data_IF_481830706773
#
_entry.id   IF_481830706773
#
_cell.length_a   1.000
_cell.length_b   1.000
_cell.length_c   1.000
_cell.angle_alpha   90.00
_cell.angle_beta   90.00
_cell.angle_gamma   90.00
#
_symmetry.space_group_name_H-M   'P 1'
#
loop_
_entity.id
_entity.type
_entity.pdbx_description
1 polymer ?
#
# COMPACT_ATOMS: atom_id res chain seq x y z
N UNK A 1 3.81 16.03 -0.42
CA UNK A 1 4.08 16.02 1.20
C UNK A 1 3.79 14.48 1.70
N UNK A 2 4.77 13.74 2.60
CA UNK A 2 4.45 12.59 2.99
C UNK A 2 3.22 12.19 3.31
N UNK A 3 2.87 11.22 4.00
CA UNK A 3 1.99 10.89 5.02
C UNK A 3 1.68 11.45 6.38
N UNK A 4 0.33 11.68 6.49
CA UNK A 4 0.50 12.45 7.81
C UNK A 4 0.45 10.99 8.92
N UNK A 5 1.19 11.78 9.76
CA UNK A 5 1.38 10.33 11.18
C UNK A 5 0.68 11.12 12.76
N UNK A 6 0.86 10.14 13.63
CA UNK A 6 -0.31 10.12 14.67
C UNK A 6 0.47 10.30 15.93
N UNK A 7 0.27 11.56 16.73
CA UNK A 7 1.11 11.55 18.14
C UNK A 7 0.50 10.65 19.27
N UNK A 8 -0.93 9.86 18.91
CA UNK A 8 -1.20 8.30 19.78
C UNK A 8 -1.91 7.59 19.27
N UNK A 9 -1.61 6.55 19.83
CA UNK A 9 -2.07 4.89 19.20
C UNK A 9 -1.81 4.10 20.45
N UNK A 10 -2.88 2.96 19.60
CA UNK A 10 -3.50 2.27 20.87
C UNK A 10 -2.43 0.80 20.75
N UNK A 11 -1.64 0.61 21.77
CA UNK A 11 -0.78 -1.17 21.66
C UNK A 11 -1.37 -2.03 22.14
N UNK A 12 -2.05 -2.92 21.03
CA UNK A 12 -2.91 -4.14 21.61
C UNK A 12 -2.40 -4.72 22.63
N UNK A 13 -1.06 -5.08 22.63
CA UNK A 13 -0.14 -5.89 23.23
C UNK A 13 -0.09 -5.49 24.85
N UNK A 14 0.17 -3.86 25.37
CA UNK A 14 0.52 -3.63 26.84
C UNK A 14 -1.18 -3.23 27.07
N UNK A 15 -2.14 -3.01 26.25
CA UNK A 15 -3.60 -2.92 26.59
C UNK A 15 -3.19 -1.16 26.73
N UNK A 16 -2.83 -0.22 25.85
CA UNK A 16 -2.11 1.15 26.76
C UNK A 16 -2.33 1.87 25.45
N UNK A 17 -2.97 3.38 25.62
CA UNK A 17 -2.36 4.57 24.59
C UNK A 17 -1.23 4.71 24.74
N UNK A 18 -0.29 4.73 23.60
CA UNK A 18 0.93 5.51 23.44
C UNK A 18 1.00 6.61 23.19
N UNK A 19 1.91 7.79 23.99
CA UNK A 19 1.58 8.88 23.07
C UNK A 19 3.46 9.05 23.04
N UNK A 20 3.16 10.08 21.51
CA UNK A 20 4.70 10.15 21.21
C UNK A 20 5.19 11.32 21.14
N UNK A 21 6.27 12.41 21.30
CA UNK A 21 7.40 13.47 20.95
C UNK A 21 7.32 13.80 20.15
N UNK A 22 6.70 12.76 18.95
CA UNK A 22 6.92 13.82 17.60
C UNK A 22 5.76 12.56 16.94
N UNK A 23 5.41 13.07 15.89
CA UNK A 23 4.43 12.31 14.84
C UNK A 23 4.82 10.39 14.98
N UNK A 24 4.06 9.32 15.39
CA UNK A 24 4.45 8.06 14.56
C UNK A 24 3.90 8.30 12.80
N UNK A 25 4.42 8.28 12.22
CA UNK A 25 4.86 7.82 10.37
C UNK A 25 4.67 6.40 10.00
N UNK A 26 3.78 5.94 9.55
CA UNK A 26 3.65 4.84 9.12
C UNK A 26 4.00 5.13 7.42
N UNK A 27 4.88 4.09 6.69
CA UNK A 27 4.00 3.85 5.32
C UNK A 27 3.90 2.79 4.78
N UNK A 28 3.48 2.95 3.78
CA UNK A 28 2.52 2.28 2.53
C UNK A 28 2.83 2.28 1.83
N UNK A 29 2.37 1.36 0.90
CA UNK A 29 3.11 1.14 -0.62
C UNK A 29 2.16 1.85 -1.47
N UNK A 30 1.60 3.02 -1.17
CA UNK A 30 1.31 4.11 -2.02
C UNK A 30 0.32 3.75 -2.89
N UNK A 31 -0.85 3.01 -2.96
CA UNK A 31 -1.56 2.45 -3.76
C UNK A 31 -1.32 1.02 -4.38
N UNK A 32 -0.81 0.12 -3.43
CA UNK A 32 -0.51 -1.25 -4.44
C UNK A 32 0.68 -0.80 -5.55
N UNK A 33 1.32 -2.10 -4.98
CA UNK A 33 2.65 -2.33 -6.30
C UNK A 33 2.05 -2.72 -7.32
N UNK A 34 1.73 -2.19 -8.52
CA UNK A 34 1.32 -2.85 -10.18
C UNK A 34 2.42 -3.46 -10.51
N UNK A 35 1.81 -5.16 -10.59
CA UNK A 35 2.54 -6.25 -11.19
C UNK A 35 2.10 -7.31 -12.12
N UNK A 36 2.48 -7.58 -13.31
CA UNK A 36 2.34 -8.06 -14.34
C UNK A 36 2.70 -9.79 -13.74
N UNK A 37 1.29 -10.29 -13.85
CA UNK A 37 1.02 -11.52 -13.23
C UNK A 37 0.98 -12.72 -14.40
N UNK A 38 1.40 -13.75 -14.42
CA UNK A 38 1.08 -14.86 -15.34
C UNK A 38 0.52 -15.61 -15.25
N UNK A 39 -0.61 -15.97 -15.22
CA UNK A 39 -1.94 -16.55 -15.30
C UNK A 39 -1.11 -18.26 -15.20
N UNK A 40 -1.18 -19.19 -14.65
CA UNK A 40 -0.85 -20.52 -14.56
C UNK A 40 -1.91 -21.82 -15.55
N UNK A 41 -2.66 -20.46 -16.14
CA UNK A 41 -3.63 -21.54 -17.22
C UNK A 41 -3.04 -20.67 -18.51
N UNK A 42 -2.30 -19.81 -18.71
CA UNK A 42 -1.36 -19.32 -19.83
C UNK A 42 -1.60 -19.79 -21.16
N UNK A 43 -1.99 -19.91 -22.13
CA UNK A 43 -1.84 -20.51 -23.73
C UNK A 43 -0.65 -20.38 -24.18
N UNK A 44 0.33 -18.75 -23.40
CA UNK A 44 1.25 -18.55 -24.34
C UNK A 44 2.18 -18.14 -22.97
N UNK A 45 2.19 -18.61 -22.00
CA UNK A 45 3.29 -18.01 -20.57
C UNK A 45 4.58 -17.36 -20.95
N UNK A 46 5.77 -17.93 -22.04
CA UNK A 46 6.86 -17.54 -22.15
C UNK A 46 6.29 -16.14 -23.62
N UNK A 47 5.62 -16.11 -24.07
CA UNK A 47 5.07 -14.58 -24.83
C UNK A 47 4.89 -13.43 -23.58
N UNK A 48 3.69 -13.91 -22.77
CA UNK A 48 3.72 -13.41 -21.60
C UNK A 48 5.06 -12.63 -20.61
N UNK A 49 5.51 -13.82 -20.23
CA UNK A 49 7.17 -13.59 -19.32
C UNK A 49 7.82 -12.58 -20.52
N UNK A 50 8.35 -12.49 -21.76
CA UNK A 50 8.64 -11.65 -22.75
C UNK A 50 8.44 -10.73 -22.34
N UNK A 51 7.02 -9.75 -22.84
CA UNK A 51 6.53 -8.62 -22.75
C UNK A 51 6.46 -8.25 -21.67
N UNK A 52 6.22 -8.98 -20.39
CA UNK A 52 6.62 -8.41 -18.93
C UNK A 52 8.21 -8.38 -18.83
N UNK A 53 9.08 -8.78 -19.47
CA UNK A 53 10.37 -8.35 -18.96
C UNK A 53 10.41 -7.43 -19.85
N UNK A 54 10.00 -7.07 -21.27
CA UNK A 54 10.90 -5.80 -21.49
C UNK A 54 9.62 -4.86 -20.73
N UNK A 55 8.60 -4.90 -20.43
CA UNK A 55 8.39 -3.80 -19.64
C UNK A 55 9.00 -3.71 -18.61
N UNK A 56 9.35 -4.50 -18.10
CA UNK A 56 10.47 -4.10 -16.70
C UNK A 56 11.82 -3.75 -16.74
N UNK A 57 12.27 -3.78 -18.04
CA UNK A 57 13.62 -2.62 -18.00
C UNK A 57 13.56 -1.28 -17.68
N UNK A 58 14.46 -0.46 -17.59
CA UNK A 58 14.65 0.46 -16.56
C UNK A 58 14.07 1.73 -17.55
N UNK A 59 14.59 1.65 -19.31
CA UNK A 59 14.03 2.80 -19.66
C UNK A 59 12.28 2.62 -19.74
N UNK A 60 11.68 1.14 -20.16
CA UNK A 60 10.24 1.09 -20.18
C UNK A 60 9.38 1.73 -19.01
N UNK A 61 10.07 0.84 -17.81
CA UNK A 61 9.47 1.15 -16.43
C UNK A 61 9.67 2.91 -16.46
N UNK A 62 10.54 3.62 -16.01
CA UNK A 62 10.96 4.64 -15.99
C UNK A 62 10.16 5.86 -16.96
N UNK A 63 9.62 5.63 -18.42
CA UNK A 63 8.46 6.12 -19.32
C UNK A 63 7.80 5.72 -18.32
N UNK A 64 6.81 4.42 -17.90
CA UNK A 64 5.95 4.55 -16.84
C UNK A 64 5.40 5.11 -15.61
N UNK A 65 7.17 5.02 -15.14
CA UNK A 65 6.87 6.36 -13.79
C UNK A 65 6.11 7.35 -13.46
N UNK A 66 6.93 7.97 -14.99
CA UNK A 66 6.33 9.30 -14.97
C UNK A 66 5.48 9.64 -16.38
N UNK A 67 4.63 9.21 -16.67
CA UNK A 67 3.61 9.43 -17.58
C UNK A 67 2.45 9.22 -16.93
N UNK A 68 1.76 10.25 -17.25
CA UNK A 68 0.33 10.44 -16.75
C UNK A 68 -0.75 9.23 -16.89
N UNK A 69 -0.43 8.60 -18.32
CA UNK A 69 -1.73 7.83 -18.35
C UNK A 69 -1.07 6.16 -17.49
N UNK A 70 0.02 6.12 -17.41
CA UNK A 70 0.21 4.82 -17.18
C UNK A 70 -0.15 4.66 -15.31
N UNK A 71 -0.13 5.43 -14.50
CA UNK A 71 -0.94 5.66 -13.73
C UNK A 71 0.42 6.31 -12.23
N UNK A 72 1.06 6.85 -12.79
CA UNK A 72 2.16 7.68 -12.23
C UNK A 72 3.06 6.85 -10.98
N UNK A 73 3.83 6.16 -11.20
CA UNK A 73 4.10 5.47 -9.64
C UNK A 73 5.39 4.43 -10.14
N UNK A 74 6.54 6.05 -8.97
CA UNK A 74 8.02 5.82 -8.83
C UNK A 74 8.80 4.76 -7.76
N UNK A 75 8.06 3.68 -8.65
CA UNK A 75 8.73 2.22 -7.19
C UNK A 75 10.07 1.27 -7.09
N UNK A 76 10.78 2.48 -7.74
CA UNK A 76 12.10 1.74 -8.23
C UNK A 76 13.15 2.88 -8.10
N UNK A 77 14.72 2.91 -7.04
CA UNK A 77 15.44 3.91 -6.55
C UNK A 77 15.42 4.93 -7.95
N UNK A 78 15.99 4.44 -9.08
CA UNK A 78 15.93 4.77 -10.16
C UNK A 78 14.85 6.01 -10.75
N UNK A 79 13.95 5.36 -10.24
CA UNK A 79 12.59 6.46 -10.64
C UNK A 79 12.35 7.95 -9.64
N UNK A 80 13.41 7.71 -8.79
CA UNK A 80 13.18 8.94 -7.19
C UNK A 80 14.63 9.80 -7.73
N UNK A 81 14.07 10.92 -7.74
CA UNK A 81 15.06 12.30 -7.93
C UNK A 81 16.05 12.52 -6.66
N UNK A 82 17.36 12.75 -6.96
CA UNK A 82 17.63 13.56 -5.93
C UNK A 82 17.14 14.34 -4.80
N UNK A 83 17.73 13.91 -3.88
CA UNK A 83 18.76 13.32 -3.38
C UNK A 83 18.30 11.47 -3.23
N UNK A 84 17.21 11.23 -2.68
CA UNK A 84 16.68 9.42 -2.97
C UNK A 84 17.99 8.56 -3.09
N UNK A 85 17.18 9.14 -5.25
CA UNK A 85 17.93 8.00 -6.17
C UNK A 85 18.22 9.53 -7.22
N UNK A 86 19.17 8.60 -8.27
CA UNK A 86 19.70 8.71 -9.24
C UNK A 86 18.79 9.66 -10.43
N UNK A 87 17.73 9.96 -10.44
CA UNK A 87 16.76 10.60 -11.44
C UNK A 87 17.22 12.60 -11.11
N UNK A 88 16.63 12.62 -12.77
CA UNK A 88 17.25 14.07 -12.95
C UNK A 88 15.70 14.56 -13.10
N UNK A 89 15.59 15.89 -12.42
CA UNK A 89 14.17 16.59 -12.10
C UNK A 89 13.85 16.48 -13.72
N UNK A 90 14.95 16.79 -14.69
CA UNK A 90 14.78 17.28 -15.78
C UNK A 90 14.47 16.50 -16.85
N UNK A 91 14.59 15.25 -16.75
CA UNK A 91 13.65 13.52 -16.71
C UNK A 91 12.27 13.81 -16.73
N UNK A 92 11.73 14.13 -15.63
CA UNK A 92 10.49 13.82 -15.43
C UNK A 92 9.88 15.72 -16.21
N UNK A 93 10.43 16.42 -15.97
CA UNK A 93 10.12 17.64 -16.92
C UNK A 93 9.94 17.75 -18.25
N UNK A 94 10.20 16.86 -19.03
CA UNK A 94 10.70 16.30 -20.11
C UNK A 94 9.16 15.76 -20.32
N UNK A 95 8.64 14.96 -19.45
CA UNK A 95 7.11 14.23 -19.45
C UNK A 95 6.05 15.16 -19.13
N UNK A 96 6.31 16.73 -19.08
CA UNK A 96 4.99 17.63 -18.56
C UNK A 96 5.00 17.76 -17.27
N UNK A 97 5.75 17.38 -16.16
CA UNK A 97 5.75 17.83 -15.14
C UNK A 97 6.56 19.29 -14.59
N UNK A 98 5.78 19.89 -13.68
CA UNK A 98 6.26 20.76 -12.86
C UNK A 98 7.78 20.02 -11.89
N UNK A 99 8.86 21.04 -12.12
CA UNK A 99 10.23 20.60 -11.59
C UNK A 99 9.82 20.31 -9.60
N UNK A 100 9.68 21.67 -9.39
CA UNK A 100 9.42 21.26 -7.70
C UNK A 100 8.22 20.71 -7.58
N UNK A 101 7.18 20.28 -8.17
CA UNK A 101 5.83 19.14 -8.29
C UNK A 101 6.82 17.58 -7.79
N UNK A 102 7.60 17.73 -9.36
CA UNK A 102 8.22 16.48 -9.24
C UNK A 102 9.09 15.89 -8.26
N UNK A 103 9.98 16.55 -7.52
CA UNK A 103 10.90 16.65 -6.73
C UNK A 103 10.27 16.39 -5.26
N UNK A 104 8.95 17.18 -5.22
CA UNK A 104 8.07 17.05 -3.78
C UNK A 104 7.59 15.56 -4.11
N UNK A 105 6.60 14.92 -5.08
CA UNK A 105 6.38 14.16 -4.90
C UNK A 105 6.91 12.95 -5.00
N UNK A 106 8.30 12.51 -5.96
CA UNK A 106 9.53 11.68 -5.63
C UNK A 106 10.06 11.56 -4.52
N UNK A 107 10.07 13.03 -3.53
CA UNK A 107 10.43 12.80 -2.34
C UNK A 107 9.65 12.01 -0.96
N UNK A 108 8.34 12.23 -1.50
CA UNK A 108 7.33 11.80 -0.62
C UNK A 108 7.12 10.60 -0.81
N UNK A 109 6.74 9.97 -2.13
CA UNK A 109 6.78 8.46 -2.23
C UNK A 109 8.01 7.58 -1.73
N UNK A 110 9.33 8.32 -2.37
CA UNK A 110 10.37 7.68 -1.48
C UNK A 110 10.37 7.39 0.19
N UNK A 111 10.20 9.04 0.84
CA UNK A 111 9.77 8.81 2.17
C UNK A 111 8.69 7.73 3.16
N UNK A 112 7.64 7.42 2.35
CA UNK A 112 6.62 6.77 2.49
C UNK A 112 7.17 5.17 2.06
N UNK A 113 7.70 4.78 1.19
CA UNK A 113 7.95 3.59 0.69
C UNK A 113 9.20 2.58 1.12
N UNK A 114 9.77 3.79 1.73
CA UNK A 114 11.40 3.63 2.76
C UNK A 114 10.73 3.68 4.44
N UNK A 115 9.79 3.83 4.83
CA UNK A 115 9.34 4.05 5.85
C UNK A 115 9.91 2.66 6.66
N UNK A 116 10.76 2.85 7.50
CA UNK A 116 11.19 1.47 8.51
C UNK A 116 9.95 1.12 8.90
N UNK A 117 8.57 1.73 9.24
CA UNK A 117 7.49 1.22 10.03
C UNK A 117 6.57 0.88 8.81
N UNK A 118 6.33 -0.09 8.47
CA UNK A 118 5.32 0.00 7.14
C UNK A 118 4.35 -0.56 7.61
N UNK A 119 2.54 -0.43 6.88
CA UNK A 119 1.63 -1.05 7.20
C UNK A 119 1.42 -1.97 6.07
N UNK A 120 1.43 -3.73 6.51
CA UNK A 120 1.57 -4.69 5.81
C UNK A 120 -0.48 -4.62 5.22
N UNK A 121 -0.11 -5.43 4.17
CA UNK A 121 -1.18 -5.63 3.30
C UNK A 121 -1.89 -7.39 4.18
N UNK A 122 -3.37 -6.90 3.91
CA UNK A 122 -3.30 -7.80 4.46
C UNK A 122 -3.88 -9.26 3.34
N UNK A 123 -3.12 -10.21 3.35
CA UNK A 123 -2.84 -10.84 2.08
C UNK A 123 -3.44 -12.44 2.80
N UNK A 124 -4.90 -12.60 2.97
CA UNK A 124 -4.98 -13.60 3.68
C UNK A 124 -6.67 -14.09 2.36
N UNK A 125 -6.86 -15.30 2.14
CA UNK A 125 -8.22 -15.68 1.95
C UNK A 125 -9.02 -14.37 2.59
N UNK A 126 -10.10 -14.15 2.03
CA UNK A 126 -11.41 -13.24 2.08
C UNK A 126 -11.02 -11.90 2.40
N UNK A 127 -9.89 -11.55 2.32
CA UNK A 127 -9.48 -9.60 2.45
C UNK A 127 -10.26 -8.93 1.72
N UNK A 128 -10.74 -9.24 0.22
CA UNK A 128 -11.71 -8.52 -0.53
C UNK A 128 -13.32 -7.63 0.46
N UNK A 129 -13.77 -9.12 1.29
CA UNK A 129 -14.77 -9.06 2.45
C UNK A 129 -14.81 -8.39 3.64
N UNK A 130 -13.25 -8.57 4.17
CA UNK A 130 -12.87 -7.38 5.26
C UNK A 130 -13.31 -5.79 4.78
N UNK A 131 -12.30 -5.74 3.80
CA UNK A 131 -12.34 -4.19 3.18
C UNK A 131 -13.34 -3.78 2.57
N UNK A 132 -14.23 -4.31 2.60
CA UNK A 132 -15.75 -4.07 2.06
C UNK A 132 -16.51 -3.96 2.88
N UNK A 133 -16.09 -4.81 4.59
CA UNK A 133 -16.93 -4.22 5.89
C UNK A 133 -16.26 -3.39 5.86
N UNK A 134 -14.85 -2.79 6.14
CA UNK A 134 -14.66 -2.05 6.92
C UNK A 134 -15.12 -0.59 5.53
N UNK A 135 -14.99 -0.38 4.55
CA UNK A 135 -15.75 0.91 3.96
C UNK A 135 -16.74 1.08 3.82
N UNK A 136 -17.91 -0.05 4.14
CA UNK A 136 -18.93 0.40 4.48
C UNK A 136 -19.40 0.92 5.62
N UNK A 137 -18.71 0.06 6.52
CA UNK A 137 -19.19 0.93 8.22
C UNK A 137 -18.45 2.18 8.35
N UNK A 138 -17.22 2.71 8.04
CA UNK A 138 -16.39 3.87 7.88
C UNK A 138 -17.28 4.80 7.08
N UNK A 139 -17.98 4.25 5.78
CA UNK A 139 -19.04 5.17 5.13
C UNK A 139 -20.29 5.53 6.14
N UNK A 140 -20.89 4.79 6.72
CA UNK A 140 -21.84 5.10 7.90
C UNK A 140 -21.16 6.20 8.86
N UNK A 141 -20.53 6.14 9.19
CA UNK A 141 -20.13 6.52 10.69
C UNK A 141 -19.71 8.45 9.46
N UNK A 142 -18.93 8.59 8.35
CA UNK A 142 -18.48 9.58 7.99
C UNK A 142 -19.91 9.89 7.59
N UNK A 143 -21.13 9.84 6.99
CA UNK A 143 -22.68 10.42 6.60
C UNK A 143 -23.37 10.50 7.94
N UNK A 144 -22.36 10.25 9.47
CA UNK A 144 -23.77 10.62 10.02
C UNK A 144 -24.75 9.49 10.85
N UNK A 145 -25.17 8.17 9.72
CA UNK A 145 -25.52 7.04 9.83
C UNK A 145 -25.72 6.44 11.41
N UNK A 146 -23.98 6.09 12.02
CA UNK A 146 -23.94 5.93 13.50
C UNK A 146 -22.75 6.82 14.11
N UNK A 147 -22.49 6.46 15.34
CA UNK A 147 -21.50 6.58 15.86
C UNK A 147 -19.95 5.95 15.18
N UNK A 148 -18.57 6.61 15.30
CA UNK A 148 -17.75 6.31 14.92
C UNK A 148 -17.58 4.59 15.90
N UNK A 149 -17.61 4.70 16.66
CA UNK A 149 -17.97 3.66 17.76
C UNK A 149 -18.32 2.64 17.57
N UNK A 150 -20.42 2.89 17.40
CA UNK A 150 -20.66 1.57 16.53
C UNK A 150 -20.29 1.45 15.12
N UNK A 151 -20.04 2.18 13.72
CA UNK A 151 -19.27 1.73 13.06
C UNK A 151 -18.09 0.92 13.09
N UNK A 152 -17.32 0.89 14.08
CA UNK A 152 -16.01 0.18 14.51
C UNK A 152 -16.78 -0.93 14.89
N UNK A 153 -17.63 -1.43 16.06
CA UNK A 153 -18.47 -2.45 16.53
C UNK A 153 -18.71 -3.50 15.36
N UNK A 154 -19.48 -2.82 14.32
CA UNK A 154 -19.81 -3.19 13.33
C UNK A 154 -18.90 -4.32 12.44
N UNK A 155 -17.95 -3.28 12.04
CA UNK A 155 -16.52 -3.49 11.23
C UNK A 155 -16.47 -4.95 12.18
N UNK A 156 -16.00 -4.61 13.14
CA UNK A 156 -15.34 -6.43 14.79
C UNK A 156 -16.68 -7.43 14.36
N UNK A 157 -17.94 -7.49 14.31
CA UNK A 157 -18.53 -8.03 14.24
C UNK A 157 -19.00 -8.86 12.83
N UNK A 158 -18.52 -7.98 11.57
CA UNK A 158 -18.51 -8.39 10.90
C UNK A 158 -17.12 -9.32 10.08
N UNK A 159 -16.12 -8.56 10.35
CA UNK A 159 -14.84 -9.70 10.96
C UNK A 159 -14.94 -11.06 10.87
N UNK A 160 -15.51 -10.65 12.20
CA UNK A 160 -15.37 -11.98 13.42
C UNK A 160 -16.18 -12.91 12.25
N UNK A 161 -17.21 -12.54 11.81
CA UNK A 161 -18.18 -13.59 11.21
C UNK A 161 -17.50 -14.29 9.94
N UNK A 162 -16.71 -12.99 9.28
CA UNK A 162 -15.48 -13.42 7.84
C UNK A 162 -14.94 -14.61 8.63
N UNK A 163 -14.41 -14.18 9.67
CA UNK A 163 -12.92 -14.87 9.85
C UNK A 163 -12.82 -16.43 10.22
N UNK A 164 -14.62 -16.22 11.27
CA UNK A 164 -14.85 -17.80 11.80
C UNK A 164 -15.95 -18.47 10.31
N UNK A 165 -16.22 -18.17 9.31
CA UNK A 165 -16.53 -18.53 7.86
C UNK A 165 -15.73 -19.41 7.35
N UNK A 166 -14.52 -18.42 7.47
CA UNK A 166 -13.45 -19.04 6.45
C UNK A 166 -12.54 -20.13 7.51
N UNK A 167 -12.31 -20.02 8.84
CA UNK A 167 -11.40 -20.97 9.46
C UNK A 167 -10.59 -20.33 10.57
N UNK A 168 -10.97 -19.86 11.75
CA UNK A 168 -9.92 -18.43 12.35
C UNK A 168 -8.49 -19.08 12.30
N UNK A 169 -8.35 -20.46 12.73
CA UNK A 169 -6.85 -21.33 13.14
C UNK A 169 -6.39 -20.94 11.56
N UNK A 170 -7.00 -21.16 10.72
CA UNK A 170 -6.34 -20.87 9.31
C UNK A 170 -5.68 -19.83 8.78
N UNK A 171 -6.72 -19.05 8.94
CA UNK A 171 -6.77 -17.72 8.89
C UNK A 171 -5.38 -17.20 9.93
N UNK A 172 -5.30 -17.15 11.27
CA UNK A 172 -3.86 -17.03 11.95
C UNK A 172 -2.33 -17.62 11.35
N UNK A 173 -2.80 -18.72 10.96
CA UNK A 173 -1.71 -19.28 10.65
C UNK A 173 -1.35 -18.46 9.23
N UNK A 174 -2.15 -18.18 8.08
CA UNK A 174 -2.12 -17.77 6.60
C UNK A 174 -1.68 -15.91 6.86
N UNK A 175 -2.09 -15.28 8.26
CA UNK A 175 -1.58 -13.81 8.38
C UNK A 175 -0.48 -13.60 8.76
N UNK A 176 -0.29 -14.98 9.99
CA UNK A 176 1.47 -15.20 10.00
C UNK A 176 2.38 -15.00 9.15
N UNK A 177 2.31 -16.43 8.21
CA UNK A 177 3.00 -16.18 7.37
C UNK A 177 3.02 -15.10 6.23
N UNK A 178 1.77 -14.58 5.94
CA UNK A 178 2.01 -13.39 4.92
C UNK A 178 2.75 -12.41 5.42
N UNK A 179 2.79 -12.22 7.07
CA UNK A 179 3.42 -11.25 6.94
C UNK A 179 4.99 -11.48 7.69
N UNK A 180 5.48 -13.04 7.64
CA UNK A 180 6.65 -13.25 7.88
C UNK A 180 6.81 -13.18 9.40
N UNK A 181 5.74 -13.62 9.90
CA UNK A 181 6.06 -13.83 11.63
C UNK A 181 6.83 -14.87 11.81
N UNK A 182 7.30 -14.95 13.02
CA UNK A 182 8.40 -16.16 13.33
C UNK A 182 8.38 -16.06 14.97
N UNK A 183 8.16 -16.86 15.85
CA UNK A 183 8.39 -16.67 17.09
C UNK A 183 9.31 -16.97 17.66
#
# INVERSE_FOLDING_TARGET
APLPGTLKSYDPVSGKWITFKRPNIVGNTTGGSWEGVISAFSKHPEATYDFLSFMSTEAAEFWNACTGWTGIDPGRTYTIIEPYGPAKVEEYVATGYDASDAIEYTSAYYKNFYNSLMYPYMRIPGTPEYDVALDVHLSEAVTGICSPEEALERVYDEWERITERLGRDEQIKLYQTAIGYSK
#
